data_IF_797873706826
#
_entry.id   IF_797873706826
#
_cell.length_a   1.000
_cell.length_b   1.000
_cell.length_c   1.000
_cell.angle_alpha   90.00
_cell.angle_beta   90.00
_cell.angle_gamma   90.00
#
_symmetry.space_group_name_H-M   'P 1'
#
loop_
_entity.id
_entity.type
_entity.pdbx_description
1 polymer ?
#
# COMPACT_ATOMS: atom_id res chain seq x y z
N UNK A 1 -8.69 -23.32 3.19
CA UNK A 1 -7.39 -22.60 4.30
C UNK A 1 -7.80 -22.33 5.04
N UNK A 2 -6.94 -22.70 6.05
CA UNK A 2 -7.36 -22.79 7.64
C UNK A 2 -6.71 -21.39 8.79
N UNK A 3 -7.73 -21.16 9.47
CA UNK A 3 -7.02 -19.63 10.16
C UNK A 3 -5.61 -20.20 10.57
N UNK A 4 -5.18 -20.97 10.97
CA UNK A 4 -3.75 -21.05 11.50
C UNK A 4 -3.06 -21.03 10.51
N UNK A 5 -2.94 -21.22 9.02
CA UNK A 5 -2.41 -20.57 7.88
C UNK A 5 -2.44 -19.40 8.20
N UNK A 6 -3.34 -18.47 8.07
CA UNK A 6 -3.52 -16.91 8.30
C UNK A 6 -2.71 -16.67 9.27
N UNK A 7 -2.78 -17.15 10.78
CA UNK A 7 -2.10 -16.64 11.99
C UNK A 7 -0.28 -17.11 11.57
N UNK A 8 0.09 -18.19 11.41
CA UNK A 8 1.33 -17.94 10.73
C UNK A 8 1.90 -17.73 9.94
N UNK A 9 1.27 -17.17 8.68
CA UNK A 9 2.23 -17.05 7.87
C UNK A 9 1.57 -15.01 7.46
N UNK A 10 0.78 -15.26 7.95
CA UNK A 10 0.52 -13.87 7.86
C UNK A 10 0.84 -12.27 8.89
N UNK A 11 1.11 -13.14 10.40
CA UNK A 11 1.63 -12.42 11.17
C UNK A 11 3.08 -12.79 11.96
N UNK A 12 3.60 -14.43 11.95
CA UNK A 12 4.58 -13.99 12.43
C UNK A 12 5.64 -14.33 11.40
N UNK A 13 5.26 -14.67 9.74
CA UNK A 13 5.99 -14.56 9.19
C UNK A 13 6.46 -13.22 8.13
N UNK A 14 5.45 -12.37 8.45
CA UNK A 14 5.48 -10.81 7.98
C UNK A 14 6.76 -9.94 8.92
N UNK A 15 6.67 -10.51 10.31
CA UNK A 15 7.40 -10.07 11.23
C UNK A 15 8.98 -10.36 11.23
N UNK A 16 9.19 -11.57 10.72
CA UNK A 16 10.39 -11.99 10.80
C UNK A 16 11.46 -12.06 9.22
N UNK A 17 10.68 -12.19 8.11
CA UNK A 17 10.99 -12.02 6.88
C UNK A 17 10.27 -11.45 5.84
N UNK A 18 11.16 -10.54 5.27
CA UNK A 18 10.39 -9.80 4.19
C UNK A 18 9.89 -9.93 3.36
N UNK A 19 7.91 -10.00 3.31
CA UNK A 19 7.51 -10.65 2.01
C UNK A 19 7.38 -9.46 1.09
N UNK A 20 7.18 -9.79 0.11
CA UNK A 20 6.85 -9.27 -1.73
C UNK A 20 8.06 -8.46 -2.22
N UNK A 21 9.04 -8.18 -1.39
CA UNK A 21 10.11 -7.71 -1.42
C UNK A 21 10.19 -6.27 -0.52
N UNK A 22 9.20 -6.03 -0.16
CA UNK A 22 8.97 -4.95 0.90
C UNK A 22 10.40 -4.74 1.80
N UNK A 23 11.02 -4.63 1.74
CA UNK A 23 12.65 -4.02 2.10
C UNK A 23 12.60 -2.58 2.47
N UNK A 24 12.74 -1.73 3.40
CA UNK A 24 12.75 -0.88 4.18
C UNK A 24 14.06 -0.26 4.67
N UNK A 25 14.87 0.88 4.73
CA UNK A 25 15.47 1.14 6.03
C UNK A 25 14.91 1.69 7.40
N UNK A 26 15.67 1.74 8.19
CA UNK A 26 15.54 2.61 9.42
C UNK A 26 14.56 3.72 9.46
N UNK A 27 15.10 4.82 8.77
CA UNK A 27 14.38 6.31 8.07
C UNK A 27 12.76 5.55 6.96
N UNK A 28 11.89 4.49 6.76
CA UNK A 28 11.09 4.30 5.69
C UNK A 28 10.18 5.16 6.67
N UNK A 29 9.65 4.93 7.49
CA UNK A 29 8.08 5.32 8.13
C UNK A 29 9.02 7.30 8.47
N UNK A 30 9.67 7.45 8.67
CA UNK A 30 9.61 9.08 8.50
C UNK A 30 9.30 9.40 7.37
N UNK A 31 10.41 8.81 6.35
CA UNK A 31 10.28 9.39 4.76
C UNK A 31 8.32 9.41 4.52
N UNK A 32 7.58 8.38 4.46
CA UNK A 32 6.58 8.38 4.37
C UNK A 32 5.69 8.77 5.11
N UNK A 33 5.99 9.52 6.28
CA UNK A 33 4.58 10.56 7.67
C UNK A 33 5.44 11.18 6.87
N UNK A 34 6.47 11.84 6.43
CA UNK A 34 7.04 13.31 5.73
C UNK A 34 6.34 13.65 4.30
N UNK A 35 6.54 12.55 3.90
CA UNK A 35 5.99 12.70 1.90
C UNK A 35 4.54 13.03 1.69
N UNK A 36 3.72 11.85 2.87
CA UNK A 36 2.06 11.95 2.72
C UNK A 36 1.52 13.19 3.90
N UNK A 37 2.29 13.22 4.44
CA UNK A 37 1.77 14.72 5.70
C UNK A 37 2.20 16.18 5.67
N UNK A 38 3.05 16.12 4.75
CA UNK A 38 4.14 17.12 5.13
C UNK A 38 3.53 18.32 4.63
N UNK A 39 2.41 18.78 4.62
CA UNK A 39 1.55 20.06 4.75
C UNK A 39 1.28 20.13 6.03
N UNK A 40 0.51 19.51 6.64
CA UNK A 40 0.36 19.34 8.08
C UNK A 40 1.45 19.34 8.64
N UNK A 41 2.30 18.57 8.46
CA UNK A 41 3.49 18.61 9.69
C UNK A 41 4.10 20.17 9.78
N UNK A 42 3.81 20.84 8.14
CA UNK A 42 4.45 22.37 8.59
C UNK A 42 3.51 23.05 9.22
N UNK A 43 2.12 22.76 8.99
CA UNK A 43 1.11 23.82 9.67
C UNK A 43 1.35 23.15 11.32
N UNK A 44 1.52 22.09 11.89
CA UNK A 44 1.84 21.84 13.21
C UNK A 44 3.00 22.26 13.80
N UNK A 45 4.38 22.09 12.90
CA UNK A 45 5.22 23.19 13.71
C UNK A 45 4.99 24.41 13.56
N UNK A 46 4.54 25.26 12.42
CA UNK A 46 4.31 26.91 12.11
C UNK A 46 3.73 27.26 13.53
N UNK A 47 2.58 26.25 14.01
CA UNK A 47 1.64 26.27 15.50
C UNK A 47 2.80 26.17 16.45
N UNK A 48 3.39 25.35 16.61
CA UNK A 48 4.45 25.14 17.85
C UNK A 48 5.20 26.71 17.92
N UNK A 49 5.81 26.60 16.87
CA UNK A 49 7.00 27.94 16.55
C UNK A 49 6.09 29.09 17.14
N UNK A 50 4.89 29.72 16.39
CA UNK A 50 4.47 30.79 17.05
C UNK A 50 4.10 30.99 18.29
N UNK A 51 3.57 29.34 18.99
CA UNK A 51 2.97 29.08 20.31
C UNK A 51 4.29 29.96 21.24
N UNK A 52 5.51 29.19 20.62
CA UNK A 52 6.77 29.57 22.00
C UNK A 52 7.23 30.68 21.79
N UNK A 53 7.35 31.61 20.36
CA UNK A 53 8.06 33.19 20.16
C UNK A 53 6.54 33.91 20.54
N UNK A 54 5.17 33.89 20.78
CA UNK A 54 4.43 34.92 20.38
C UNK A 54 3.79 35.14 21.69
N UNK A 55 3.68 33.82 22.46
CA UNK A 55 3.23 33.76 24.38
C UNK A 55 4.47 33.33 24.65
N UNK A 56 4.56 33.72 25.56
CA UNK A 56 5.50 33.11 27.29
C UNK A 56 4.53 32.15 27.72
N UNK A 57 3.97 31.20 27.20
CA UNK A 57 2.55 30.50 27.97
C UNK A 57 3.29 29.57 27.42
N UNK A 58 3.51 28.89 28.93
CA UNK A 58 4.22 27.55 29.08
C UNK A 58 2.86 26.90 28.60
N UNK A 59 3.48 25.30 28.06
CA UNK A 59 2.43 24.78 27.58
C UNK A 59 1.81 24.24 28.61
N UNK A 60 0.88 24.58 29.37
CA UNK A 60 0.37 23.87 30.86
C UNK A 60 -0.35 22.88 30.21
N UNK A 61 -0.41 22.21 29.14
CA UNK A 61 -0.30 20.61 28.88
C UNK A 61 0.65 19.79 30.11
N UNK A 62 1.95 20.85 30.18
CA UNK A 62 2.15 19.66 30.92
C UNK A 62 1.99 20.09 32.95
N UNK A 63 1.05 21.00 33.22
CA UNK A 63 0.23 20.32 34.59
C UNK A 63 0.11 19.11 34.76
N UNK A 64 0.52 18.48 36.31
CA UNK A 64 -0.10 17.70 36.76
C UNK A 64 -0.64 16.69 36.20
N UNK A 65 -2.17 17.13 36.11
CA UNK A 65 -3.75 17.23 36.04
C UNK A 65 -3.67 16.62 34.50
N UNK A 66 -2.72 16.75 33.37
CA UNK A 66 -2.66 16.63 31.84
C UNK A 66 -2.14 15.37 31.76
N UNK A 67 -0.92 14.85 32.93
CA UNK A 67 0.60 14.42 32.28
C UNK A 67 -0.20 12.76 31.35
N UNK A 68 -1.57 12.32 32.49
CA UNK A 68 -1.54 11.14 31.93
C UNK A 68 -2.34 11.00 30.08
N UNK A 69 -2.60 12.05 29.80
CA UNK A 69 -2.74 12.43 28.61
C UNK A 69 -1.99 12.62 27.49
N UNK A 70 -0.70 13.67 27.95
CA UNK A 70 -0.08 13.62 27.13
C UNK A 70 1.04 12.53 27.31
N UNK A 71 1.15 11.58 28.01
CA UNK A 71 2.10 10.15 28.00
C UNK A 71 0.62 9.45 27.05
N UNK A 72 -0.50 9.10 27.04
CA UNK A 72 -0.93 8.39 26.74
C UNK A 72 -1.41 8.92 25.20
N UNK A 73 -0.88 10.35 24.28
CA UNK A 73 -0.49 10.81 23.29
C UNK A 73 1.00 10.50 22.53
N UNK A 74 1.55 10.18 23.94
CA UNK A 74 2.91 9.94 23.47
C UNK A 74 3.55 8.67 23.23
N UNK A 75 3.00 7.86 23.72
CA UNK A 75 2.58 6.31 23.85
C UNK A 75 2.33 6.01 22.44
N UNK A 76 0.84 6.68 22.37
CA UNK A 76 0.03 6.39 21.02
C UNK A 76 0.71 6.57 19.47
N UNK A 77 1.32 7.31 19.02
CA UNK A 77 2.37 7.60 18.43
C UNK A 77 4.12 6.40 18.42
N UNK A 78 4.32 6.65 19.49
CA UNK A 78 5.73 5.97 19.78
C UNK A 78 5.29 4.61 19.47
N UNK A 79 4.35 3.90 20.18
CA UNK A 79 4.55 2.74 20.37
C UNK A 79 3.95 2.04 18.87
N UNK A 80 3.46 1.85 17.39
CA UNK A 80 2.97 1.84 16.49
C UNK A 80 4.33 2.32 15.52
N UNK A 81 4.71 3.45 16.22
CA UNK A 81 5.73 3.68 14.97
C UNK A 81 6.69 3.19 14.95
N UNK A 82 7.37 2.82 16.59
CA UNK A 82 8.84 1.93 16.73
C UNK A 82 8.64 0.28 16.34
N UNK A 83 7.17 -0.02 16.71
CA UNK A 83 7.01 -1.51 16.30
C UNK A 83 6.76 -1.57 15.32
N UNK A 84 6.29 -1.05 14.25
CA UNK A 84 6.70 -0.97 12.54
C UNK A 84 8.09 -0.80 12.16
N UNK A 85 8.74 -0.08 12.59
CA UNK A 85 10.16 0.41 12.23
C UNK A 85 11.00 -0.44 12.27
N UNK A 86 11.04 -1.43 13.46
CA UNK A 86 11.73 -2.76 13.98
C UNK A 86 10.96 -3.73 13.04
N UNK A 87 10.06 -3.99 12.29
CA UNK A 87 9.60 -5.01 11.74
C UNK A 87 10.11 -5.13 10.45
N UNK A 88 10.35 -6.57 10.07
CA UNK A 88 11.08 -6.70 8.93
C UNK A 88 10.12 -6.59 7.32
N UNK A 89 9.35 -6.76 7.47
CA UNK A 89 7.99 -6.12 6.39
C UNK A 89 8.21 -4.71 6.47
N UNK A 90 8.17 -3.99 5.75
CA UNK A 90 7.88 -2.18 5.93
C UNK A 90 6.56 -2.20 4.77
N UNK A 91 5.45 -2.61 5.27
CA UNK A 91 3.92 -1.66 4.71
C UNK A 91 3.98 -0.14 4.72
N UNK A 92 3.56 0.71 3.71
CA UNK A 92 3.29 2.32 4.05
C UNK A 92 2.30 2.32 5.08
N UNK A 93 1.24 1.66 5.14
CA UNK A 93 -0.11 1.81 5.87
C UNK A 93 0.13 1.52 7.36
N UNK A 94 1.19 1.03 7.46
CA UNK A 94 1.24 0.22 9.20
C UNK A 94 1.50 1.41 9.99
N UNK A 95 1.63 3.15 9.55
CA UNK A 95 1.74 3.87 10.33
C UNK A 95 0.21 4.70 10.63
N UNK A 96 -0.97 4.14 9.52
CA UNK A 96 -1.79 4.92 9.28
C UNK A 96 -2.40 4.90 10.92
N UNK A 97 -2.39 4.14 11.80
CA UNK A 97 -2.92 4.51 13.12
C UNK A 97 -2.45 6.36 13.67
N UNK A 98 -1.08 6.56 13.55
CA UNK A 98 -0.50 7.57 13.99
C UNK A 98 -1.55 8.91 13.63
N UNK A 99 -2.18 8.98 12.42
CA UNK A 99 -2.80 10.30 11.85
C UNK A 99 -4.06 10.68 12.50
N UNK A 100 -4.90 10.32 12.97
CA UNK A 100 -5.49 10.47 14.03
C UNK A 100 -5.45 11.11 15.21
N UNK A 101 -4.16 10.96 15.64
CA UNK A 101 -3.79 11.81 17.11
C UNK A 101 -2.78 12.81 16.78
N UNK A 102 -2.13 12.59 15.73
CA UNK A 102 -1.61 14.13 14.76
C UNK A 102 -3.22 15.32 14.44
N UNK A 103 -3.93 15.20 13.90
CA UNK A 103 -5.02 15.23 13.79
C UNK A 103 -5.65 16.07 14.92
N UNK A 104 -5.97 15.36 15.71
CA UNK A 104 -6.29 15.82 17.71
C UNK A 104 -4.97 17.08 18.41
N UNK A 105 -3.60 16.69 17.89
CA UNK A 105 -3.13 17.36 18.36
C UNK A 105 -3.22 19.26 17.46
N UNK A 106 -3.29 19.07 16.07
CA UNK A 106 -3.06 20.16 15.49
C UNK A 106 -4.63 20.58 15.96
N UNK A 107 -6.03 20.13 15.63
CA UNK A 107 -6.84 20.40 16.22
C UNK A 107 -7.14 21.51 17.69
N UNK A 108 -6.38 20.84 18.69
CA UNK A 108 -6.39 21.38 19.77
C UNK A 108 -5.36 22.50 19.84
N UNK A 109 -4.26 22.62 19.27
CA UNK A 109 -3.47 24.16 18.90
C UNK A 109 -4.60 24.80 18.21
N UNK A 110 -4.94 24.47 16.78
CA UNK A 110 -5.12 25.46 16.46
C UNK A 110 -6.76 26.22 17.03
N UNK A 111 -7.57 25.36 17.67
CA UNK A 111 -8.66 25.71 18.93
C UNK A 111 -7.87 27.09 19.80
N UNK A 112 -6.43 26.78 20.34
CA UNK A 112 -6.22 27.89 21.30
C UNK A 112 -5.54 28.92 20.33
N UNK A 113 -5.47 28.89 19.46
CA UNK A 113 -4.97 29.94 18.05
C UNK A 113 -5.87 30.98 18.10
N UNK A 114 -7.53 29.70 17.37
CA UNK A 114 -8.67 30.76 16.99
C UNK A 114 -9.39 31.56 18.53
N UNK A 115 -9.06 31.05 19.89
CA UNK A 115 -9.77 31.49 20.45
C UNK A 115 -8.97 33.05 21.63
N UNK A 116 -7.98 32.94 21.38
CA UNK A 116 -6.75 33.77 21.98
C UNK A 116 -5.94 34.35 20.53
N UNK A 117 -6.06 34.32 19.35
CA UNK A 117 -5.30 35.02 18.66
C UNK A 117 -5.69 36.12 18.26
N UNK A 118 -4.59 37.02 17.13
CA UNK A 118 -5.38 38.53 16.70
C UNK A 118 -5.60 38.01 15.38
N UNK A 119 -6.82 38.31 14.67
CA UNK A 119 -7.99 38.35 13.60
C UNK A 119 -6.87 38.06 12.83
N UNK A 120 -6.10 38.71 11.83
CA UNK A 120 -5.31 38.38 11.09
C UNK A 120 -4.63 37.23 11.20
N UNK A 121 -4.08 36.35 12.45
CA UNK A 121 -3.33 34.95 12.46
C UNK A 121 -4.41 34.36 12.45
N UNK A 122 -5.64 34.54 12.84
CA UNK A 122 -6.66 33.25 12.71
C UNK A 122 -7.35 33.42 11.01
N UNK A 123 -7.71 34.52 10.68
CA UNK A 123 -7.36 34.21 9.23
C UNK A 123 -6.67 33.57 8.23
N UNK A 124 -5.36 33.67 8.62
CA UNK A 124 -3.80 33.18 7.92
C UNK A 124 -4.35 31.85 8.70
N UNK A 125 -3.94 31.18 9.46
CA UNK A 125 -4.33 29.76 9.90
C UNK A 125 -5.52 28.89 9.35
N UNK A 126 -6.55 29.68 9.16
CA UNK A 126 -7.72 29.34 8.52
C UNK A 126 -7.75 28.82 7.04
N UNK A 127 -7.15 30.23 6.03
CA UNK A 127 -6.79 29.81 4.67
C UNK A 127 -5.16 28.75 4.61
N UNK A 128 -4.54 28.56 5.47
CA UNK A 128 -3.66 27.50 5.84
C UNK A 128 -4.22 25.82 5.59
N UNK A 129 -5.33 25.82 6.73
CA UNK A 129 -6.09 24.67 6.82
C UNK A 129 -6.58 24.25 5.71
N UNK A 130 -7.55 25.30 5.21
CA UNK A 130 -8.65 25.42 3.86
C UNK A 130 -7.42 24.89 2.44
N UNK A 131 -6.02 25.70 2.72
CA UNK A 131 -5.76 25.21 1.61
C UNK A 131 -5.32 23.70 1.65
N UNK A 132 -4.40 23.63 2.60
CA UNK A 132 -4.25 21.85 2.99
C UNK A 132 -5.07 20.96 2.40
N UNK A 133 -5.99 21.36 3.07
CA UNK A 133 -7.17 20.23 2.86
C UNK A 133 -7.44 19.93 1.64
N UNK A 134 -7.90 20.97 1.02
CA UNK A 134 -8.28 21.09 -0.08
C UNK A 134 -6.77 20.34 -1.33
N UNK A 135 -5.91 21.02 -0.94
CA UNK A 135 -4.40 20.00 -1.60
C UNK A 135 -4.97 18.85 -1.72
N UNK A 136 -5.19 18.11 -0.55
CA UNK A 136 -4.95 16.41 -0.18
C UNK A 136 -6.02 16.28 -0.77
N UNK A 137 -7.45 16.36 -0.77
CA UNK A 137 -8.69 16.07 -1.26
C UNK A 137 -8.83 15.98 -3.04
N UNK A 138 -7.65 17.22 -3.71
CA UNK A 138 -7.59 17.14 -4.89
C UNK A 138 -6.96 16.23 -5.63
N UNK A 139 -5.44 15.74 -4.70
CA UNK A 139 -4.39 14.43 -4.66
C UNK A 139 -5.53 13.22 -4.63
N UNK A 140 -6.33 13.00 -3.74
CA UNK A 140 -7.13 12.20 -3.48
C UNK A 140 -8.27 11.81 -4.97
N UNK A 141 -8.74 12.85 -5.10
CA UNK A 141 -9.76 13.09 -6.38
C UNK A 141 -9.06 12.34 -8.09
N UNK A 142 -7.52 13.04 -7.50
CA UNK A 142 -6.84 12.57 -9.13
C UNK A 142 -6.70 11.19 -9.14
N UNK A 143 -6.54 10.43 -7.93
CA UNK A 143 -6.22 9.47 -7.97
C UNK A 143 -7.27 8.49 -8.32
N UNK A 144 -8.47 8.48 -7.48
CA UNK A 144 -9.45 8.08 -8.05
C UNK A 144 -10.15 7.91 -9.00
N UNK A 145 -9.72 9.18 -10.17
CA UNK A 145 -10.38 9.45 -11.84
C UNK A 145 -9.17 8.55 -12.49
N UNK A 146 -8.05 8.75 -11.99
CA UNK A 146 -6.66 8.40 -12.40
C UNK A 146 -6.10 6.83 -11.74
N UNK A 147 -6.76 6.31 -11.52
CA UNK A 147 -5.64 4.90 -10.74
C UNK A 147 -4.25 4.52 -11.84
N UNK A 148 -3.32 4.72 -10.62
CA UNK A 148 -2.41 4.15 -11.61
C UNK A 148 -2.66 2.26 -11.89
N UNK A 149 -2.45 2.37 -13.36
CA UNK A 149 -3.24 0.92 -13.66
C UNK A 149 -2.01 -0.28 -13.80
N UNK A 150 -2.29 -0.99 -12.78
CA UNK A 150 -1.64 -2.41 -12.63
C UNK A 150 -1.56 -3.32 -13.83
N UNK A 151 -1.34 -3.35 -14.74
CA UNK A 151 -1.09 -4.12 -16.08
C UNK A 151 -1.02 -5.47 -15.64
N UNK A 152 -0.13 -6.19 -14.78
CA UNK A 152 -0.76 -7.41 -15.12
C UNK A 152 -1.86 -7.48 -13.70
N UNK A 153 -2.54 -7.05 -13.56
CA UNK A 153 -4.01 -7.16 -12.82
C UNK A 153 -5.47 -7.10 -14.01
N UNK A 154 -4.80 -5.82 -14.43
CA UNK A 154 -5.73 -5.68 -15.51
C UNK A 154 -5.72 -6.65 -17.02
N UNK A 155 -4.36 -7.46 -17.28
CA UNK A 155 -4.13 -8.50 -17.93
C UNK A 155 -5.43 -9.79 -17.26
N UNK A 156 -4.89 -9.64 -16.39
CA UNK A 156 -5.90 -10.83 -15.39
C UNK A 156 -7.27 -10.64 -15.38
N UNK A 157 -7.49 -9.53 -15.29
CA UNK A 157 -9.22 -9.07 -15.68
C UNK A 157 -9.97 -9.37 -16.71
N UNK A 158 -8.73 -8.79 -17.74
CA UNK A 158 -9.20 -9.69 -19.14
C UNK A 158 -9.74 -10.64 -19.54
N UNK A 159 -9.20 -11.86 -18.66
CA UNK A 159 -9.90 -13.21 -18.66
C UNK A 159 -11.16 -13.31 -18.48
N UNK A 160 -11.78 -12.37 -17.88
CA UNK A 160 -13.16 -12.21 -17.42
C UNK A 160 -14.23 -12.15 -18.69
N UNK A 161 -13.60 -11.59 -19.89
CA UNK A 161 -14.53 -11.64 -21.06
C UNK A 161 -14.07 -13.44 -21.74
N UNK A 162 -13.54 -13.86 -21.45
CA UNK A 162 -13.15 -15.27 -22.14
C UNK A 162 -13.66 -16.53 -21.59
N UNK A 163 -14.59 -17.10 -22.36
CA UNK A 163 -15.39 -17.81 -22.07
C UNK A 163 -14.35 -19.20 -21.53
N UNK A 164 -15.23 -20.53 -20.86
CA UNK A 164 -14.76 -21.69 -20.73
C UNK A 164 -13.67 -21.64 -19.93
N UNK A 165 -12.70 -20.32 -19.65
CA UNK A 165 -11.74 -20.53 -18.37
C UNK A 165 -11.82 -20.53 -17.45
N UNK A 166 -12.91 -20.84 -16.56
CA UNK A 166 -12.84 -20.65 -14.97
C UNK A 166 -12.78 -22.18 -14.44
N UNK A 167 -12.47 -21.77 -13.57
CA UNK A 167 -11.51 -22.55 -12.80
C UNK A 167 -9.97 -23.14 -13.13
N UNK A 168 -9.77 -22.57 -14.36
CA UNK A 168 -8.52 -23.43 -15.03
C UNK A 168 -7.21 -23.01 -13.50
N UNK A 169 -6.20 -23.87 -13.88
CA UNK A 169 -5.13 -23.50 -13.25
C UNK A 169 -4.16 -22.14 -13.43
N UNK A 170 -3.89 -21.20 -13.09
CA UNK A 170 -2.95 -20.69 -13.58
C UNK A 170 -1.24 -20.33 -12.94
N UNK A 171 -0.44 -20.12 -14.05
CA UNK A 171 0.48 -20.48 -13.55
C UNK A 171 1.74 -18.80 -13.94
N UNK A 172 2.57 -18.77 -13.46
CA UNK A 172 3.66 -17.68 -13.55
C UNK A 172 4.89 -18.21 -14.03
N UNK A 173 5.49 -18.03 -15.79
CA UNK A 173 6.48 -17.62 -16.68
C UNK A 173 7.53 -17.71 -15.72
N UNK A 174 8.48 -18.34 -15.37
CA UNK A 174 9.84 -17.66 -15.02
C UNK A 174 11.39 -17.99 -15.28
N UNK A 175 12.48 -17.66 -15.38
CA UNK A 175 13.43 -18.21 -16.15
C UNK A 175 13.89 -19.22 -15.15
N UNK A 176 14.30 -20.08 -15.78
CA UNK A 176 15.34 -21.17 -15.18
C UNK A 176 16.44 -20.83 -14.19
N UNK A 177 16.39 -21.41 -13.00
CA UNK A 177 16.80 -20.95 -11.88
C UNK A 177 15.98 -19.85 -10.71
N UNK A 178 15.26 -19.57 -11.11
CA UNK A 178 14.30 -18.81 -10.14
C UNK A 178 13.09 -19.59 -9.84
N UNK A 179 13.01 -18.22 -9.03
CA UNK A 179 11.03 -19.22 -8.42
C UNK A 179 10.29 -17.80 -8.65
N UNK A 180 9.02 -18.21 -9.30
CA UNK A 180 8.05 -17.44 -9.53
C UNK A 180 7.16 -16.70 -8.35
N UNK A 181 7.53 -16.05 -7.72
CA UNK A 181 6.54 -15.32 -6.36
C UNK A 181 5.63 -14.06 -6.77
N UNK A 182 4.53 -15.18 -6.23
CA UNK A 182 3.18 -14.28 -6.74
C UNK A 182 2.47 -13.22 -6.02
N UNK A 183 2.36 -11.82 -6.21
CA UNK A 183 2.11 -10.92 -5.18
C UNK A 183 0.44 -11.79 -4.87
N UNK A 184 -0.02 -11.00 -3.61
CA UNK A 184 -1.03 -11.55 -3.05
C UNK A 184 -2.47 -10.69 -3.62
N UNK A 185 -2.09 -9.74 -4.44
CA UNK A 185 -2.96 -8.99 -5.05
C UNK A 185 -3.62 -9.54 -6.70
N UNK A 186 -2.22 -10.17 -7.06
CA UNK A 186 -2.44 -10.95 -8.13
C UNK A 186 -3.32 -12.67 -8.10
N UNK A 187 -3.58 -12.78 -6.89
CA UNK A 187 -3.89 -14.20 -6.04
C UNK A 187 -5.54 -13.98 -6.39
N UNK A 188 -5.59 -13.22 -5.43
CA UNK A 188 -6.60 -12.82 -5.47
C UNK A 188 -7.80 -12.13 -6.38
N UNK A 189 -7.43 -11.17 -7.28
CA UNK A 189 -7.61 -11.07 -8.58
C UNK A 189 -7.98 -12.05 -9.66
N UNK A 190 -7.24 -13.58 -9.37
CA UNK A 190 -7.73 -14.54 -10.31
C UNK A 190 -8.39 -15.42 -9.95
N UNK A 191 -8.93 -15.59 -8.62
CA UNK A 191 -9.81 -16.10 -7.70
C UNK A 191 -11.07 -15.32 -8.01
N UNK A 192 -11.36 -14.02 -7.70
CA UNK A 192 -12.17 -13.04 -8.01
C UNK A 192 -12.97 -13.46 -9.57
N UNK A 193 -12.04 -13.13 -10.51
CA UNK A 193 -11.98 -12.60 -11.80
C UNK A 193 -12.84 -14.43 -12.48
N UNK A 194 -11.78 -15.49 -12.54
CA UNK A 194 -12.01 -16.27 -12.86
C UNK A 194 -12.36 -17.85 -12.33
N UNK A 195 -12.38 -17.82 -11.09
CA UNK A 195 -11.79 -19.10 -9.85
C UNK A 195 -11.18 -20.04 -9.87
N UNK A 196 -9.74 -18.61 -10.62
CA UNK A 196 -8.89 -19.55 -11.03
C UNK A 196 -8.07 -20.61 -10.01
N UNK A 197 -7.30 -21.27 -10.04
CA UNK A 197 -6.47 -22.05 -8.91
C UNK A 197 -4.81 -21.32 -9.19
N UNK A 198 -4.76 -20.63 -8.39
CA UNK A 198 -3.14 -20.26 -8.87
C UNK A 198 -2.20 -21.26 -8.01
N UNK A 199 -1.22 -22.15 -9.09
CA UNK A 199 -0.17 -22.65 -8.65
C UNK A 199 1.22 -22.31 -8.81
N UNK A 200 2.53 -22.79 -8.07
CA UNK A 200 3.93 -23.13 -8.61
C UNK A 200 3.62 -23.83 -9.05
N UNK A 201 5.34 -23.94 -10.31
CA UNK A 201 5.72 -24.66 -10.69
C UNK A 201 6.23 -24.47 -12.35
N UNK A 202 6.12 -22.90 -12.49
CA UNK A 202 6.39 -22.32 -13.96
C UNK A 202 5.70 -23.12 -14.75
N UNK A 203 6.76 -22.91 -16.27
CA UNK A 203 6.25 -23.11 -17.53
C UNK A 203 6.09 -25.22 -17.18
N UNK A 204 6.85 -26.24 -16.62
CA UNK A 204 6.77 -27.27 -16.63
C UNK A 204 5.67 -27.90 -15.87
N UNK A 205 5.24 -27.32 -14.69
CA UNK A 205 3.69 -27.81 -14.56
C UNK A 205 2.67 -27.21 -15.46
N UNK A 206 2.85 -26.05 -15.99
CA UNK A 206 1.78 -25.83 -16.81
C UNK A 206 1.76 -26.98 -17.95
N UNK A 207 2.53 -27.46 -18.56
CA UNK A 207 2.41 -27.94 -19.81
C UNK A 207 1.86 -30.04 -19.27
N UNK A 208 2.10 -29.89 -17.73
CA UNK A 208 1.52 -31.24 -17.67
C UNK A 208 -0.11 -30.75 -17.13
N UNK A 209 -0.58 -29.73 -17.19
CA UNK A 209 -2.08 -29.65 -16.85
C UNK A 209 -2.91 -29.30 -17.63
N UNK A 210 -4.06 -30.08 -18.25
CA UNK A 210 -5.14 -29.34 -19.82
C UNK A 210 -5.76 -28.13 -19.38
N UNK A 211 -6.38 -28.05 -18.15
CA UNK A 211 -7.30 -26.78 -18.34
C UNK A 211 -6.49 -26.12 -17.18
N UNK A 212 -5.68 -25.75 -17.75
CA UNK A 212 -3.68 -24.53 -17.24
C UNK A 212 -3.88 -23.43 -18.48
N UNK A 213 -3.69 -21.95 -18.08
CA UNK A 213 -3.24 -20.95 -18.70
C UNK A 213 -1.64 -20.40 -17.94
N UNK A 214 -1.08 -19.84 -18.62
CA UNK A 214 0.47 -19.27 -18.14
C UNK A 214 0.34 -18.01 -18.40
N UNK A 215 0.87 -17.03 -17.59
CA UNK A 215 1.24 -15.98 -17.19
C UNK A 215 2.21 -16.03 -17.66
N UNK A 216 3.17 -14.61 -18.70
CA UNK A 216 4.40 -14.18 -19.56
C UNK A 216 4.44 -12.86 -19.58
N UNK A 217 6.03 -12.71 -18.33
CA UNK A 217 5.74 -11.27 -18.98
C UNK A 217 6.67 -10.81 -20.01
N UNK A 218 6.41 -9.44 -20.88
CA UNK A 218 7.09 -9.36 -21.94
C UNK A 218 8.53 -9.56 -22.60
N UNK A 219 8.97 -9.26 -21.15
CA UNK A 219 10.70 -9.66 -21.20
C UNK A 219 11.27 -10.98 -21.60
N UNK A 220 10.38 -11.72 -21.11
CA UNK A 220 10.43 -13.28 -21.27
C UNK A 220 9.87 -13.92 -22.31
N UNK A 221 9.22 -13.22 -23.06
CA UNK A 221 7.94 -14.15 -24.02
C UNK A 221 9.24 -13.90 -25.24
N UNK A 222 8.78 -15.23 -26.06
CA UNK A 222 9.68 -14.92 -27.53
C UNK A 222 8.71 -16.30 -27.94
N UNK A 223 8.94 -15.76 -29.26
CA UNK A 223 7.95 -17.10 -30.45
C UNK A 223 8.62 -18.13 -30.29
N UNK A 224 9.85 -18.53 -30.14
CA UNK A 224 9.77 -20.13 -30.49
C UNK A 224 9.07 -20.90 -29.07
N UNK A 225 8.90 -19.64 -28.06
CA UNK A 225 7.75 -20.37 -26.87
C UNK A 225 6.44 -20.75 -27.34
N UNK A 226 5.53 -20.46 -28.16
CA UNK A 226 4.69 -20.50 -28.45
C UNK A 226 4.85 -21.57 -29.92
N UNK A 227 6.04 -22.01 -30.74
CA UNK A 227 5.85 -22.79 -31.61
C UNK A 227 6.39 -24.49 -31.11
N UNK A 228 7.23 -24.10 -29.88
CA UNK A 228 8.06 -25.48 -29.31
C UNK A 228 6.79 -26.31 -28.38
N UNK A 229 5.55 -25.28 -28.31
CA UNK A 229 5.11 -25.39 -27.19
C UNK A 229 4.00 -25.82 -27.17
N UNK A 230 3.33 -25.67 -28.60
CA UNK A 230 1.90 -25.46 -29.32
C UNK A 230 1.26 -24.58 -28.56
N UNK A 231 1.70 -23.39 -28.39
CA UNK A 231 0.77 -22.64 -27.62
C UNK A 231 0.16 -21.38 -28.15
N UNK A 232 -1.04 -21.06 -27.53
CA UNK A 232 -1.85 -19.96 -28.73
C UNK A 232 -1.50 -18.84 -27.17
N UNK A 233 -1.44 -17.19 -27.63
CA UNK A 233 -2.16 -16.04 -26.82
C UNK A 233 -3.72 -16.05 -26.62
N UNK A 234 -3.75 -16.08 -25.34
CA UNK A 234 -5.33 -15.79 -25.27
C UNK A 234 -5.56 -14.14 -25.01
N UNK A 235 -4.78 -13.44 -23.98
CA UNK A 235 -4.25 -12.32 -23.84
C UNK A 235 -3.78 -11.61 -24.03
N UNK A 236 -3.37 -10.51 -24.23
CA UNK A 236 -2.54 -9.69 -24.11
C UNK A 236 -2.64 -8.04 -23.73
N UNK A 237 -1.50 -7.62 -22.90
CA UNK A 237 -1.61 -5.68 -22.80
C UNK A 237 0.31 -5.23 -22.65
N UNK A 238 0.31 -4.09 -22.09
CA UNK A 238 1.65 -4.03 -21.99
C UNK A 238 2.36 -4.45 -21.22
N UNK A 239 1.92 -4.69 -19.97
CA UNK A 239 2.85 -5.69 -19.29
C UNK A 239 2.99 -6.99 -19.88
N UNK A 240 2.30 -7.71 -20.12
CA UNK A 240 2.31 -9.51 -20.68
C UNK A 240 1.58 -9.94 -21.63
N UNK A 241 1.57 -11.19 -21.51
CA UNK A 241 0.66 -12.39 -22.48
C UNK A 241 0.11 -13.68 -21.37
N UNK A 242 -1.33 -13.51 -21.50
CA UNK A 242 -1.84 -14.88 -21.20
C UNK A 242 -1.85 -16.09 -22.33
N UNK A 243 -1.10 -16.99 -21.95
CA UNK A 243 -1.11 -18.02 -23.20
C UNK A 243 -2.17 -19.45 -22.62
N UNK A 244 -2.33 -20.19 -23.87
CA UNK A 244 -3.08 -21.63 -23.16
C UNK A 244 -2.66 -22.82 -24.43
N UNK A 245 -2.86 -23.80 -24.01
CA UNK A 245 -2.24 -24.94 -25.17
C UNK A 245 -3.75 -24.86 -26.29
N UNK A 246 -2.97 -24.61 -27.20
CA UNK A 246 -3.62 -24.86 -28.55
C UNK A 246 -4.82 -26.30 -28.59
N UNK A 247 -5.74 -26.56 -28.69
CA UNK A 247 -6.62 -27.62 -28.75
C UNK A 247 -6.19 -28.22 -29.84
N UNK A 248 -5.63 -28.99 -30.36
CA UNK A 248 -5.25 -30.50 -31.50
C UNK A 248 -6.72 -30.26 -32.19
#
# INVERSE_FOLDING_TARGET
MTALHFLTYDLLLRSTVPIEGHVGDESYYAIILCRFYFLWLAILLGMILFYNFYKNVSFDMFKSEHQSYIIGIFLWVIIPFMMFTFAKTKVRWYILPIYPLLSIVIGVLASKIFTNGKLIIRILLLSAILYVSYSYESQIQTYLNNPIPNFQLSLIQKTQALDGVRGYSLFMYHSPGHKAVWAQSAVLTAELVNDFKVRSGGLHAFLKNDRALLLVKKRWFNKQLLTSYHLSVMASNSWGYILCKKKI
#
